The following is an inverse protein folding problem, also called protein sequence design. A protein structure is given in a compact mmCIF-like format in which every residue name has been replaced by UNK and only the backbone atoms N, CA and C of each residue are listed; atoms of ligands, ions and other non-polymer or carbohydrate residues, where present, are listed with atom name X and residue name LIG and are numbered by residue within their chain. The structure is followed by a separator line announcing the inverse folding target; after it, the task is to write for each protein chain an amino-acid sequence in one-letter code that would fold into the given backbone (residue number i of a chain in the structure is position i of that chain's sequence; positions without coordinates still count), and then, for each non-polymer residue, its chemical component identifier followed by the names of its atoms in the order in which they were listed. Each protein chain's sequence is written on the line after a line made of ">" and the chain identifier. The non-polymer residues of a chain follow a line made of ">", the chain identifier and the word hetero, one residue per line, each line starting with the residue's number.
data_IF_131111761372
#
_entry.id   IF_131111761372
#
_cell.length_a   1.000
_cell.length_b   1.000
_cell.length_c   1.000
_cell.angle_alpha   90.00
_cell.angle_beta   90.00
_cell.angle_gamma   90.00
#
_symmetry.space_group_name_H-M   'P 1'
#
loop_
_entity.id
_entity.type
_entity.pdbx_description
1 polymer ?
#
# COMPACT_ATOMS: atom_id res chain seq x y z
N UNK A 1 5.21 -1.10 -3.41
CA UNK A 1 4.91 -0.18 -2.12
C UNK A 1 4.83 -1.42 -1.22
N UNK A 2 3.84 -2.02 -1.18
CA UNK A 2 3.22 -2.89 0.32
C UNK A 2 4.56 -3.78 1.18
N UNK A 3 5.50 -4.21 0.07
CA UNK A 3 6.55 -4.65 1.15
C UNK A 3 7.67 -3.91 2.23
N UNK A 4 7.04 -2.38 1.92
CA UNK A 4 7.56 -1.67 2.80
C UNK A 4 6.75 -1.58 4.13
N UNK A 5 5.27 -1.35 3.86
CA UNK A 5 4.53 -1.15 4.98
C UNK A 5 4.41 -2.57 6.10
N UNK A 6 5.12 -3.58 5.73
CA UNK A 6 5.20 -4.51 6.66
C UNK A 6 6.65 -4.45 7.45
N UNK A 7 8.06 -4.32 6.14
CA UNK A 7 9.18 -4.32 6.73
C UNK A 7 10.17 -3.32 6.54
N UNK A 8 9.41 -2.02 6.68
CA UNK A 8 10.19 -0.76 6.50
C UNK A 8 10.62 -0.56 8.03
N UNK A 9 10.09 -1.15 9.32
CA UNK A 9 10.34 -0.87 10.53
C UNK A 9 11.25 -1.68 11.35
N UNK A 10 11.44 -3.38 10.66
CA UNK A 10 12.39 -4.12 11.15
C UNK A 10 13.43 -4.70 10.38
N UNK A 11 13.44 -3.53 9.42
CA UNK A 11 14.87 -3.02 8.97
C UNK A 11 15.63 -2.16 9.39
N UNK A 12 14.70 -1.09 9.47
CA UNK A 12 15.46 0.09 10.07
C UNK A 12 15.74 -0.06 11.52
N UNK A 13 15.16 -0.90 12.56
CA UNK A 13 15.49 -1.02 13.76
C UNK A 13 16.81 -2.19 14.15
N UNK A 14 16.69 -2.88 12.60
CA UNK A 14 17.69 -4.35 12.73
C UNK A 14 17.19 -5.57 13.25
N UNK A 15 16.47 -5.49 13.65
CA UNK A 15 15.11 -6.90 13.78
C UNK A 15 15.16 -7.95 13.02
N UNK A 16 15.48 -7.37 10.93
CA UNK A 16 15.48 -8.49 10.64
C UNK A 16 16.42 -7.80 9.52
N UNK A 17 17.27 -9.01 9.11
CA UNK A 17 17.99 -8.97 7.84
C UNK A 17 16.96 -8.29 6.62
N UNK A 18 17.51 -7.54 5.60
CA UNK A 18 16.72 -7.13 4.55
C UNK A 18 16.17 -8.00 3.44
N UNK A 19 17.15 -9.18 3.30
CA UNK A 19 16.72 -10.45 2.59
C UNK A 19 15.67 -11.27 3.26
N UNK A 20 15.89 -11.33 4.65
CA UNK A 20 14.94 -12.29 5.10
C UNK A 20 13.62 -12.20 5.62
N UNK A 21 13.63 -10.41 6.12
CA UNK A 21 12.17 -9.58 5.88
C UNK A 21 11.63 -9.72 4.98
N UNK A 22 12.18 -9.58 3.37
CA UNK A 22 11.35 -9.59 1.98
C UNK A 22 10.73 -10.77 2.26
N UNK A 23 11.69 -11.92 2.47
CA UNK A 23 11.17 -13.28 2.34
C UNK A 23 10.13 -13.78 3.24
N UNK A 24 10.23 -13.42 4.17
CA UNK A 24 9.18 -13.78 5.38
C UNK A 24 7.88 -13.07 4.64
N UNK A 25 8.01 -11.61 4.03
CA UNK A 25 7.18 -10.56 3.96
C UNK A 25 6.21 -11.50 2.48
N UNK A 26 6.97 -12.04 1.71
CA UNK A 26 6.37 -12.69 0.71
C UNK A 26 5.59 -13.96 1.02
N UNK A 27 6.37 -14.74 1.41
CA UNK A 27 5.76 -16.40 2.09
C UNK A 27 4.42 -16.15 3.00
N UNK A 28 4.23 -14.69 3.74
CA UNK A 28 3.23 -14.78 4.62
C UNK A 28 2.29 -13.68 3.79
N UNK A 29 2.60 -13.09 2.84
CA UNK A 29 1.66 -12.35 1.74
C UNK A 29 0.72 -13.58 0.93
N UNK A 30 1.29 -14.14 0.24
CA UNK A 30 1.11 -15.90 -0.31
C UNK A 30 -0.22 -16.22 0.90
N UNK A 31 0.18 -16.39 1.80
CA UNK A 31 -0.61 -17.27 3.02
C UNK A 31 -1.70 -16.24 2.73
N UNK A 32 -1.56 -15.47 3.26
CA UNK A 32 -2.88 -14.25 3.92
C UNK A 32 -3.57 -14.08 2.60
N UNK A 33 -3.35 -13.93 1.21
CA UNK A 33 -4.43 -14.52 0.25
C UNK A 33 -5.28 -15.25 0.36
N UNK A 34 -5.13 -16.06 0.76
CA UNK A 34 -5.92 -17.53 0.96
C UNK A 34 -7.30 -17.19 2.07
N UNK A 35 -6.97 -16.67 3.13
CA UNK A 35 -7.44 -16.32 4.64
C UNK A 35 -8.65 -15.41 3.69
N UNK A 36 -9.33 -14.86 3.79
CA UNK A 36 -10.53 -13.89 2.76
C UNK A 36 -10.81 -13.71 1.67
N UNK A 37 -12.31 -13.43 1.01
CA UNK A 37 -12.37 -13.60 0.14
C UNK A 37 -13.34 -11.85 -0.11
N UNK A 38 -13.61 -11.60 1.21
CA UNK A 38 -14.74 -10.33 1.60
C UNK A 38 -14.52 -8.98 0.70
N UNK A 39 -13.43 -8.76 0.75
CA UNK A 39 -13.02 -7.12 0.12
C UNK A 39 -12.93 -7.30 -1.41
N UNK A 40 -12.84 -8.65 -2.28
CA UNK A 40 -12.84 -8.80 -3.22
C UNK A 40 -14.41 -8.80 -3.68
N UNK A 41 -15.47 -9.33 -3.07
CA UNK A 41 -16.92 -9.25 -3.11
C UNK A 41 -16.94 -7.23 -3.51
N UNK A 42 -16.96 -7.14 -2.15
CA UNK A 42 -17.08 -5.38 -2.63
C UNK A 42 -16.60 -4.68 -3.55
N UNK A 43 -15.30 -4.91 -4.04
CA UNK A 43 -14.76 -4.33 -5.16
C UNK A 43 -15.89 -5.43 -6.15
N UNK A 44 -15.90 -6.49 -6.63
CA UNK A 44 -16.73 -6.66 -7.71
C UNK A 44 -18.14 -6.21 -7.76
N UNK A 45 -18.24 -5.91 -6.94
CA UNK A 45 -20.25 -5.73 -6.63
C UNK A 45 -20.76 -3.79 -5.96
N UNK A 46 -19.86 -2.89 -6.30
CA UNK A 46 -20.46 -2.04 -5.90
C UNK A 46 -19.80 -0.39 -5.84
N UNK A 47 -18.51 -0.40 -7.07
CA UNK A 47 -17.67 1.30 -7.07
C UNK A 47 -18.60 1.92 -8.61
N UNK A 48 -18.80 0.95 -9.30
CA UNK A 48 -19.20 1.12 -10.33
C UNK A 48 -20.60 1.17 -10.98
N UNK A 49 -21.82 1.75 -11.26
CA UNK A 49 -23.32 1.43 -11.09
C UNK A 49 -22.84 0.82 -12.75
N UNK A 50 -23.97 -0.42 -12.42
CA UNK A 50 -24.07 -1.09 -13.52
C UNK A 50 -25.63 -1.05 -13.71
N UNK A 51 -26.16 -1.39 -15.73
CA UNK A 51 -27.73 -1.26 -15.66
C UNK A 51 -27.94 0.11 -16.43
N UNK A 52 -29.44 0.30 -16.50
CA UNK A 52 -29.95 1.79 -16.74
C UNK A 52 -29.93 2.94 -16.20
N UNK A 53 -28.94 3.72 -16.46
CA UNK A 53 -28.30 4.53 -15.79
C UNK A 53 -26.50 5.16 -15.35
N UNK A 54 -25.87 3.52 -15.23
CA UNK A 54 -24.76 3.46 -15.34
C UNK A 54 -24.20 2.83 -16.59
N UNK A 55 -23.08 2.25 -16.45
CA UNK A 55 -21.88 1.85 -17.28
C UNK A 55 -22.12 0.12 -17.76
N UNK A 56 -22.11 -0.72 -18.50
CA UNK A 56 -21.63 -1.57 -19.06
C UNK A 56 -20.08 -1.51 -18.67
N UNK A 57 -19.55 -2.51 -17.83
CA UNK A 57 -18.58 -2.59 -17.37
C UNK A 57 -17.25 -3.73 -18.33
N UNK A 58 -16.78 -3.00 -19.16
CA UNK A 58 -15.97 -3.93 -20.17
C UNK A 58 -14.72 -4.52 -19.60
N UNK A 59 -14.32 -5.51 -20.33
CA UNK A 59 -12.68 -5.37 -20.12
C UNK A 59 -11.96 -4.47 -20.65
N UNK A 60 -12.28 -4.06 -21.89
CA UNK A 60 -11.56 -2.46 -22.22
C UNK A 60 -11.62 -1.48 -20.78
N UNK A 61 -12.71 -1.49 -20.51
CA UNK A 61 -12.43 0.14 -19.30
C UNK A 61 -11.71 -0.26 -18.25
N UNK A 62 -11.38 -2.04 -17.77
CA UNK A 62 -10.74 -2.47 -16.79
C UNK A 62 -9.38 -1.99 -17.30
N UNK A 63 -8.97 -2.23 -18.05
CA UNK A 63 -7.79 -2.33 -18.62
C UNK A 63 -7.13 -0.82 -18.61
N UNK A 64 -7.94 0.07 -19.35
CA UNK A 64 -7.19 1.66 -18.96
C UNK A 64 -7.28 1.83 -17.47
N UNK A 65 -8.00 1.83 -16.53
CA UNK A 65 -7.97 1.33 -15.37
C UNK A 65 -7.08 1.22 -14.54
N UNK A 66 -6.60 -0.45 -15.20
CA UNK A 66 -5.44 -0.89 -14.43
C UNK A 66 -3.77 -0.22 -15.05
N UNK A 67 -4.60 0.26 -16.65
CA UNK A 67 -3.28 1.30 -16.98
C UNK A 67 -2.98 2.28 -16.20
N UNK A 68 -3.64 3.31 -15.93
CA UNK A 68 -3.87 4.36 -14.91
C UNK A 68 -3.12 3.87 -13.25
N UNK A 69 -3.75 2.93 -13.12
CA UNK A 69 -3.15 2.87 -11.49
C UNK A 69 -1.80 2.25 -11.78
N UNK A 70 -1.27 1.32 -12.42
CA UNK A 70 0.23 0.54 -12.36
C UNK A 70 1.03 1.56 -12.72
N UNK A 71 0.65 2.59 -13.84
CA UNK A 71 1.66 3.68 -14.47
C UNK A 71 1.49 4.69 -13.26
N UNK A 72 0.60 5.14 -12.39
CA UNK A 72 1.02 5.65 -10.93
C UNK A 72 1.98 5.25 -10.20
N UNK A 73 1.03 4.11 -9.72
CA UNK A 73 2.22 3.31 -8.79
C UNK A 73 3.75 3.09 -8.95
N UNK A 74 3.87 2.82 -10.26
CA UNK A 74 5.40 2.80 -10.85
C UNK A 74 5.81 4.21 -10.53
N UNK A 75 5.19 5.16 -11.39
CA UNK A 75 5.74 6.84 -11.29
C UNK A 75 6.37 7.21 -9.54
N UNK A 76 5.35 6.63 -8.27
CA UNK A 76 5.25 7.01 -6.48
C UNK A 76 6.60 5.99 -6.26
N UNK A 77 6.70 4.68 -6.79
CA UNK A 77 7.66 3.98 -6.69
C UNK A 77 8.85 4.40 -6.84
N UNK A 78 8.97 4.99 -8.17
CA UNK A 78 10.25 5.02 -8.75
C UNK A 78 10.60 6.41 -7.85
N UNK A 79 10.08 7.27 -7.34
CA UNK A 79 10.38 8.39 -6.50
C UNK A 79 10.47 8.15 -5.23
N UNK A 80 9.95 6.74 -4.79
CA UNK A 80 10.16 6.65 -3.02
C UNK A 80 9.16 7.02 -2.65
N UNK A 81 7.94 7.27 -3.22
CA UNK A 81 6.93 7.90 -2.19
C UNK A 81 5.70 6.84 -1.77
N UNK A 82 5.44 6.89 -0.43
CA UNK A 82 4.28 5.65 -0.11
C UNK A 82 3.10 6.60 -0.54
N UNK A 83 2.56 5.87 -1.76
CA UNK A 83 1.47 5.95 -2.10
C UNK A 83 0.16 4.77 -2.05
N UNK A 84 -0.85 4.73 -2.20
CA UNK A 84 -2.14 4.23 -1.62
C UNK A 84 -1.99 3.61 -3.15
N UNK A 85 -1.69 2.14 -3.43
CA UNK A 85 -2.06 1.29 -4.50
C UNK A 85 -3.42 1.19 -4.72
N UNK A 86 -4.29 0.91 -3.51
CA UNK A 86 -5.74 1.10 -3.74
C UNK A 86 -6.27 2.21 -4.19
N UNK A 87 -6.10 3.50 -3.87
CA UNK A 87 -6.46 4.59 -4.48
C UNK A 87 -6.05 4.77 -5.93
N UNK A 88 -4.68 3.81 -6.29
CA UNK A 88 -4.44 4.25 -7.46
C UNK A 88 -5.50 3.59 -8.70
N UNK A 89 -5.70 2.15 -7.81
CA UNK A 89 -6.69 1.25 -8.43
C UNK A 89 -7.84 1.96 -9.01
N UNK A 90 -8.76 2.52 -7.79
CA UNK A 90 -9.63 3.30 -7.72
C UNK A 90 -9.73 4.42 -8.64
N UNK A 91 -8.70 5.13 -8.39
CA UNK A 91 -8.41 6.47 -9.25
C UNK A 91 -8.78 6.00 -10.55
N UNK A 92 -8.15 4.77 -11.04
CA UNK A 92 -7.84 4.55 -12.46
C UNK A 92 -9.56 3.49 -13.09
N UNK A 93 -9.94 3.04 -12.16
CA UNK A 93 -11.27 2.53 -12.79
C UNK A 93 -12.36 3.66 -12.64
N UNK A 94 -12.42 4.31 -12.04
CA UNK A 94 -13.84 5.65 -12.21
C UNK A 94 -12.94 6.44 -13.35
N UNK A 95 -11.39 6.61 -13.50
CA UNK A 95 -10.88 7.71 -14.69
C UNK A 95 -11.44 7.03 -16.06
N UNK A 96 -11.38 5.58 -16.18
CA UNK A 96 -12.03 4.88 -17.39
C UNK A 96 -13.41 4.93 -17.56
N UNK A 97 -14.41 5.01 -16.42
CA UNK A 97 -15.48 4.55 -16.16
C UNK A 97 -16.24 6.25 -17.27
N UNK A 98 -15.90 7.25 -15.85
CA UNK A 98 -16.20 8.84 -16.23
C UNK A 98 -15.97 9.07 -17.76
N UNK A 99 -15.02 8.89 -18.49
CA UNK A 99 -14.64 8.93 -19.83
C UNK A 99 -15.72 7.69 -20.35
N UNK A 100 -15.98 6.79 -20.41
CA UNK A 100 -16.63 6.06 -20.91
C UNK A 100 -18.09 6.22 -20.93
N UNK A 101 -18.77 6.49 -19.81
CA UNK A 101 -20.14 7.05 -19.66
C UNK A 101 -20.62 8.02 -18.56
N UNK A 102 -19.53 9.16 -18.26
CA UNK A 102 -20.12 10.54 -17.52
C UNK A 102 -19.71 9.70 -16.19
N UNK A 103 -20.20 11.09 -15.44
CA UNK A 103 -20.30 11.07 -13.73
C UNK A 103 -21.09 9.95 -13.38
N UNK A 104 -21.81 10.12 -14.10
CA UNK A 104 -23.28 9.43 -13.47
C UNK A 104 -22.72 7.62 -13.03
N UNK A 105 -21.89 7.42 -13.53
CA UNK A 105 -21.28 5.68 -13.73
C UNK A 105 -20.62 5.53 -12.70
N UNK A 106 -20.28 6.80 -11.93
CA UNK A 106 -19.86 5.90 -10.38
C UNK A 106 -21.21 6.32 -9.25
N UNK A 107 -20.80 5.06 -8.22
CA UNK A 107 -22.06 5.51 -7.13
C UNK A 107 -21.04 6.67 -5.91
N UNK A 108 -21.45 7.94 -5.71
CA UNK A 108 -20.89 8.77 -5.14
C UNK A 108 -21.10 8.34 -3.84
N UNK A 109 -22.00 7.67 -3.34
CA UNK A 109 -22.33 7.00 -2.21
C UNK A 109 -21.10 5.97 -1.78
N UNK A 110 -20.89 5.13 -2.19
CA UNK A 110 -20.10 4.35 -1.94
C UNK A 110 -17.91 4.83 -2.09
N UNK A 111 -18.43 5.80 -3.19
CA UNK A 111 -17.00 6.57 -3.53
C UNK A 111 -16.32 7.31 -2.15
N UNK A 112 -17.66 8.02 -1.51
CA UNK A 112 -17.47 8.57 -0.36
C UNK A 112 -17.10 7.87 1.29
N UNK A 113 -18.27 6.94 1.35
CA UNK A 113 -18.36 5.86 2.12
C UNK A 113 -17.21 4.81 2.34
N UNK A 114 -16.73 4.07 1.62
CA UNK A 114 -16.09 3.41 0.95
C UNK A 114 -14.61 3.26 0.75
N UNK A 115 -14.23 4.69 0.36
CA UNK A 115 -12.90 5.12 -0.08
C UNK A 115 -12.14 5.93 0.56
N UNK A 116 -13.21 7.56 0.57
CA UNK A 116 -12.75 8.32 0.52
C UNK A 116 -12.60 8.62 2.24
N UNK A 117 -13.67 8.17 2.98
CA UNK A 117 -13.89 8.00 4.73
C UNK A 117 -12.62 7.28 5.11
N UNK A 118 -12.75 6.14 4.82
CA UNK A 118 -11.35 5.12 5.01
C UNK A 118 -10.15 6.18 5.34
N UNK A 119 -9.82 6.97 3.50
CA UNK A 119 -8.67 7.37 3.42
C UNK A 119 -8.34 7.92 4.52
N UNK A 120 -8.88 9.12 5.23
CA UNK A 120 -8.90 10.20 6.46
C UNK A 120 -8.64 9.29 7.61
N UNK A 121 -9.85 8.18 7.61
CA UNK A 121 -10.02 7.58 9.51
C UNK A 121 -8.51 6.71 9.54
N UNK A 122 -8.76 5.76 8.23
CA UNK A 122 -7.76 4.71 9.18
C UNK A 122 -6.16 5.12 9.63
N UNK A 123 -5.59 5.94 8.49
CA UNK A 123 -4.40 6.67 8.98
C UNK A 123 -4.30 7.24 10.33
N UNK A 124 -5.40 8.28 10.73
CA UNK A 124 -5.60 8.67 11.69
C UNK A 124 -5.51 7.61 13.19
N UNK A 125 -6.59 6.97 12.79
CA UNK A 125 -6.98 5.65 13.72
C UNK A 125 -5.88 5.13 14.29
N UNK A 126 -5.01 4.54 12.98
CA UNK A 126 -3.65 3.79 13.22
C UNK A 126 -2.76 4.24 13.91
N UNK A 127 -2.68 5.98 13.72
CA UNK A 127 -1.65 6.76 14.16
C UNK A 127 -1.77 6.87 15.48
N UNK A 128 -2.97 6.94 15.87
CA UNK A 128 -3.93 7.31 17.32
C UNK A 128 -3.47 5.79 18.20
N UNK A 129 -3.87 4.77 17.77
CA UNK A 129 -3.45 3.35 18.26
C UNK A 129 -2.03 3.61 18.34
N UNK A 130 -1.44 3.62 17.47
CA UNK A 130 0.45 3.67 17.82
C UNK A 130 0.70 4.27 18.55
N UNK A 131 0.24 5.68 18.70
CA UNK A 131 0.60 6.68 19.38
C UNK A 131 0.88 6.41 21.28
N UNK A 132 -0.58 5.91 21.25
CA UNK A 132 -0.69 5.72 22.39
C UNK A 132 -0.11 4.17 22.70
N UNK A 133 0.05 2.86 22.58
CA UNK A 133 0.84 1.80 22.01
C UNK A 133 2.19 2.12 22.73
N UNK A 134 2.64 3.26 21.69
CA UNK A 134 4.02 3.50 21.81
C UNK A 134 4.44 4.27 23.74
N UNK A 135 3.08 4.76 23.81
CA UNK A 135 3.50 5.80 25.12
C UNK A 135 3.58 4.57 26.05
N UNK A 136 2.13 3.36 26.29
CA UNK A 136 2.31 2.22 27.00
C UNK A 136 3.97 1.55 27.18
N UNK A 137 4.23 1.39 25.70
CA UNK A 137 5.50 0.59 26.12
C UNK A 137 6.58 1.04 26.32
N UNK A 138 6.83 2.15 26.22
CA UNK A 138 7.83 3.64 27.15
C UNK A 138 7.36 3.89 28.30
N UNK A 139 5.99 3.14 28.93
CA UNK A 139 6.05 3.19 30.20
C UNK A 139 6.71 2.19 31.10
N UNK A 140 6.04 1.04 30.55
CA UNK A 140 6.33 -0.39 31.15
C UNK A 140 7.45 -0.84 31.41
N UNK A 141 8.52 -0.55 29.92
CA UNK A 141 9.85 -1.13 30.04
C UNK A 141 10.89 -0.37 30.18
N UNK A 142 11.75 -1.12 31.14
CA UNK A 142 12.69 -0.64 31.44
C UNK A 142 14.08 -0.76 30.39
N UNK A 143 15.02 0.69 30.24
CA UNK A 143 15.86 0.30 29.29
C UNK A 143 16.42 -0.96 29.14
N UNK A 144 16.51 -1.63 29.95
CA UNK A 144 17.39 -3.14 29.76
C UNK A 144 16.56 -3.91 28.62
N UNK A 145 15.40 -3.74 28.69
CA UNK A 145 14.88 -4.74 27.70
C UNK A 145 14.32 -4.73 26.19
N UNK A 146 15.23 -3.73 25.29
CA UNK A 146 15.34 -2.97 24.40
C UNK A 146 14.81 -4.52 23.15
N UNK A 147 16.28 -5.91 23.01
CA UNK A 147 16.20 -6.83 22.52
C UNK A 147 14.86 -7.58 22.61
N UNK A 148 13.74 -7.43 23.36
CA UNK A 148 12.75 -8.42 23.77
C UNK A 148 11.50 -7.96 22.39
N UNK A 149 11.99 -6.76 22.56
CA UNK A 149 11.34 -5.35 21.60
C UNK A 149 11.59 -5.98 19.62
N UNK A 150 12.65 -6.54 19.94
CA UNK A 150 13.41 -6.83 18.42
C UNK A 150 12.41 -8.37 18.35
N UNK A 151 12.17 -9.09 18.98
CA UNK A 151 11.29 -10.94 19.06
C UNK A 151 9.99 -9.80 18.69
N UNK A 152 9.46 -9.62 19.69
CA UNK A 152 8.57 -9.07 19.01
C UNK A 152 7.89 -8.32 18.19
N UNK A 153 9.01 -7.36 17.54
CA UNK A 153 8.64 -6.78 16.56
C UNK A 153 8.89 -7.81 14.89
N UNK A 154 9.61 -9.01 15.23
CA UNK A 154 9.37 -10.17 13.81
C UNK A 154 8.04 -10.79 14.13
N UNK A 155 7.64 -10.98 15.24
CA UNK A 155 6.38 -11.52 14.58
C UNK A 155 5.19 -10.79 14.65
N UNK A 156 5.22 -9.50 15.26
CA UNK A 156 4.17 -8.17 14.73
C UNK A 156 4.16 -7.92 13.33
N UNK A 157 5.40 -7.73 12.23
CA UNK A 157 5.54 -7.59 10.83
C UNK A 157 5.42 -8.44 10.15
N UNK A 158 5.27 -9.80 10.85
CA UNK A 158 5.09 -11.03 10.07
C UNK A 158 3.49 -11.14 9.73
N UNK A 159 2.89 -10.54 10.93
CA UNK A 159 1.56 -10.52 11.34
C UNK A 159 0.67 -9.19 10.08
N UNK A 160 1.54 -8.35 9.96
CA UNK A 160 1.49 -7.16 9.32
C UNK A 160 1.58 -7.24 8.16
N UNK A 161 2.44 -8.57 7.60
CA UNK A 161 2.39 -9.27 6.08
C UNK A 161 1.34 -10.14 5.94
N UNK A 162 0.85 -10.77 6.59
CA UNK A 162 -0.54 -11.68 6.42
C UNK A 162 -1.59 -11.18 6.45
N UNK A 163 -1.59 -10.04 6.99
CA UNK A 163 -3.02 -9.05 7.26
C UNK A 163 -2.74 -8.23 6.06
N UNK A 164 -1.71 -7.86 5.69
CA UNK A 164 -1.28 -7.10 4.07
C UNK A 164 -1.73 -8.11 2.89
N UNK A 165 -1.39 -9.41 2.97
CA UNK A 165 -1.87 -10.92 1.90
C UNK A 165 -2.98 -10.59 1.69
N UNK A 166 -3.70 -10.80 3.35
CA UNK A 166 -5.52 -10.92 3.30
C UNK A 166 -6.35 -10.00 3.11
N UNK A 167 -5.64 -8.53 2.79
CA UNK A 167 -6.45 -7.28 2.17
C UNK A 167 -6.24 -7.11 0.47
N UNK A 168 -5.04 -6.98 0.58
CA UNK A 168 -4.94 -6.39 -1.09
C UNK A 168 -4.53 -7.69 -2.23
N UNK A 169 -4.39 -8.25 -1.87
CA UNK A 169 -4.60 -9.59 -2.78
C UNK A 169 -6.20 -9.23 -3.22
N UNK A 170 -6.98 -9.51 -2.33
CA UNK A 170 -8.35 -9.59 -2.64
C UNK A 170 -8.93 -8.41 -4.04
N UNK A 171 -8.00 -7.20 -3.95
CA UNK A 171 -8.36 -6.16 -4.74
C UNK A 171 -8.44 -6.31 -5.77
N UNK A 172 -6.95 -7.15 -6.32
CA UNK A 172 -6.83 -7.56 -7.56
C UNK A 172 -7.76 -8.82 -7.64
N UNK A 173 -8.33 -9.78 -6.80
CA UNK A 173 -9.09 -10.41 -7.08
C UNK A 173 -10.19 -10.24 -7.39
N UNK A 174 -10.70 -9.50 -6.95
CA UNK A 174 -12.10 -8.48 -7.36
C UNK A 174 -11.85 -8.01 -8.95
N UNK A 175 -11.36 -7.03 -9.15
CA UNK A 175 -10.98 -7.02 -10.37
C UNK A 175 -10.68 -8.16 -11.31
N UNK A 176 -10.21 -9.30 -11.40
CA UNK A 176 -10.27 -9.91 -12.33
C UNK A 176 -11.84 -10.55 -12.65
N UNK A 177 -12.89 -11.13 -10.98
CA UNK A 177 -13.95 -11.54 -10.37
C UNK A 177 -14.40 -10.52 -11.58
N UNK A 178 -14.65 -9.35 -11.55
CA UNK A 178 -15.57 -8.19 -12.08
C UNK A 178 -15.38 -8.50 -13.88
N UNK A 179 -13.93 -8.56 -13.95
CA UNK A 179 -13.71 -9.23 -15.76
C UNK A 179 -14.51 -10.70 -15.68
N UNK A 180 -14.28 -11.67 -14.82
CA UNK A 180 -14.84 -12.23 -15.30
C UNK A 180 -16.69 -12.36 -15.62
N UNK A 181 -17.20 -11.65 -14.46
CA UNK A 181 -19.02 -11.56 -14.63
C UNK A 181 -19.10 -10.49 -15.71
N UNK A 182 -18.29 -9.72 -16.30
CA UNK A 182 -18.46 -8.65 -17.01
C UNK A 182 -18.87 -9.40 -18.61
N UNK A 183 -17.67 -10.54 -18.46
CA UNK A 183 -17.60 -11.55 -19.92
C UNK A 183 -18.48 -12.94 -19.79
N UNK A 184 -19.46 -12.59 -18.84
CA UNK A 184 -20.43 -13.92 -18.44
C UNK A 184 -19.62 -15.37 -18.40
N UNK A 185 -18.53 -15.54 -17.92
CA UNK A 185 -17.98 -16.67 -17.32
C UNK A 185 -18.24 -16.77 -16.07
N UNK A 186 -18.92 -16.06 -15.25
CA UNK A 186 -19.22 -15.95 -13.39
C UNK A 186 -20.04 -15.07 -13.97
N UNK A 187 -21.22 -15.46 -12.59
CA UNK A 187 -22.31 -14.81 -12.07
C UNK A 187 -21.82 -13.70 -11.44
N UNK A 188 -23.09 -12.61 -10.96
CA UNK A 188 -23.11 -11.45 -9.79
C UNK A 188 -22.94 -12.64 -8.70
N UNK A 189 -22.20 -11.49 -7.94
CA UNK A 189 -22.04 -11.98 -6.72
C UNK A 189 -21.45 -13.22 -6.01
N UNK A 190 -20.87 -13.73 -7.41
CA UNK A 190 -19.82 -15.00 -7.14
C UNK A 190 -18.26 -14.47 -6.33
N UNK A 191 -17.52 -15.66 -5.70
CA UNK A 191 -17.12 -15.19 -4.96
C UNK A 191 -15.60 -15.63 -5.90
N UNK A 192 -14.38 -14.72 -5.98
CA UNK A 192 -13.06 -15.54 -6.44
C UNK A 192 -12.73 -16.75 -6.66
N UNK A 193 -12.67 -17.59 -7.57
CA UNK A 193 -12.49 -18.78 -8.32
C UNK A 193 -11.03 -18.91 -8.11
N UNK A 194 -10.56 -20.49 -7.32
CA UNK A 194 -9.29 -20.71 -6.51
C UNK A 194 -8.33 -20.37 -7.49
N UNK A 195 -8.23 -20.47 -8.81
CA UNK A 195 -7.24 -19.73 -10.13
C UNK A 195 -6.86 -18.74 -9.72
N UNK A 196 -8.12 -17.43 -9.67
CA UNK A 196 -7.41 -16.23 -9.75
C UNK A 196 -6.86 -15.81 -8.19
N UNK A 197 -7.68 -16.54 -6.51
CA UNK A 197 -6.69 -16.46 -5.84
C UNK A 197 -5.26 -17.11 -5.90
N UNK A 198 -4.97 -18.15 -6.57
CA UNK A 198 -3.73 -18.73 -6.83
C UNK A 198 -2.88 -17.64 -7.52
N UNK A 199 -3.51 -17.21 -8.73
CA UNK A 199 -2.90 -16.58 -9.34
C UNK A 199 -2.41 -14.63 -8.54
N UNK A 200 -3.23 -14.23 -8.37
CA UNK A 200 -3.08 -12.97 -6.71
C UNK A 200 -2.63 -13.57 -5.95
N UNK A 201 -2.55 -14.57 -5.43
CA UNK A 201 -1.09 -14.92 -3.77
C UNK A 201 0.42 -15.14 -4.54
N UNK A 202 0.42 -15.72 -5.74
CA UNK A 202 1.48 -15.84 -6.27
C UNK A 202 2.22 -14.02 -6.80
N UNK A 203 1.35 -13.80 -8.01
CA UNK A 203 1.36 -12.32 -8.26
C UNK A 203 2.01 -11.17 -7.06
N UNK A 204 1.23 -11.43 -5.95
CA UNK A 204 1.33 -10.48 -4.63
C UNK A 204 2.58 -11.06 -4.09
N UNK A 205 3.13 -12.39 -3.80
CA UNK A 205 4.31 -12.95 -3.11
C UNK A 205 5.57 -12.05 -4.05
N UNK A 206 5.34 -12.57 -5.64
CA UNK A 206 6.79 -12.02 -6.09
C UNK A 206 6.95 -10.95 -6.18
N UNK A 207 5.84 -9.79 -6.47
CA UNK A 207 5.84 -8.48 -6.06
C UNK A 207 6.62 -7.58 -4.94
N UNK A 208 6.29 -8.80 -3.65
CA UNK A 208 6.65 -8.33 -2.73
C UNK A 208 8.16 -8.59 -2.44
N UNK A 209 8.97 -9.98 -2.75
CA UNK A 209 9.67 -10.22 -2.50
C UNK A 209 11.06 -9.64 -3.54
N UNK A 210 10.44 -9.06 -4.80
CA UNK A 210 11.51 -7.98 -5.51
C UNK A 210 11.71 -6.83 -4.61
N UNK A 211 11.08 -6.57 -3.47
CA UNK A 211 11.07 -5.29 -2.56
C UNK A 211 11.07 -4.06 -3.25
N UNK A 212 10.67 -3.59 -2.11
CA UNK A 212 10.53 -1.79 -2.38
C UNK A 212 11.62 -0.69 -2.03
N UNK A 213 12.52 -0.81 -1.67
CA UNK A 213 13.78 -0.55 -1.22
C UNK A 213 13.92 1.14 -0.92
N UNK A 214 12.95 1.86 -2.03
CA UNK A 214 13.20 3.38 -2.11
C UNK A 214 12.22 3.58 -0.80
N UNK A 215 10.94 2.87 -0.85
CA UNK A 215 10.01 3.17 0.05
C UNK A 215 10.64 2.66 1.32
N UNK A 216 10.82 1.47 1.51
CA UNK A 216 11.40 0.64 2.88
C UNK A 216 12.33 2.00 3.85
N UNK A 217 13.37 3.00 2.41
CA UNK A 217 13.97 3.81 3.04
C UNK A 217 13.07 5.12 3.97
N UNK A 218 12.11 5.46 3.23
CA UNK A 218 11.21 6.65 3.60
C UNK A 218 10.35 6.28 4.97
N UNK A 219 9.82 4.93 4.68
CA UNK A 219 9.00 4.61 5.64
C UNK A 219 9.81 3.93 7.26
N UNK A 220 10.77 3.59 7.41
CA UNK A 220 11.93 3.47 8.18
C UNK A 220 12.78 4.26 8.54
N UNK A 221 13.04 5.50 7.54
CA UNK A 221 13.96 6.22 8.26
C UNK A 221 13.70 7.32 8.18
N UNK A 222 13.18 8.26 7.06
CA UNK A 222 12.93 9.49 6.52
C UNK A 222 11.68 9.95 7.52
N UNK A 223 10.71 9.51 7.63
CA UNK A 223 9.44 10.02 8.84
C UNK A 223 9.93 10.21 10.22
N UNK A 224 10.44 8.91 10.81
CA UNK A 224 11.21 9.37 12.33
C UNK A 224 12.11 8.46 12.59
N UNK A 225 13.23 8.53 13.14
CA UNK A 225 14.10 7.41 13.70
C UNK A 225 13.14 6.65 14.80
N UNK A 226 12.94 5.07 14.19
CA UNK A 226 12.50 3.88 14.90
C UNK A 226 13.24 3.73 16.09
N UNK A 227 12.92 3.25 17.01
CA UNK A 227 13.22 2.28 17.72
C UNK A 227 12.26 0.62 17.77
N UNK A 228 13.05 -0.10 18.32
CA UNK A 228 12.34 -1.72 18.41
C UNK A 228 10.90 -1.68 18.65
N UNK A 229 11.23 -0.62 20.09
CA UNK A 229 9.65 -0.65 21.04
C UNK A 229 8.57 0.38 20.31
N UNK A 230 9.11 1.05 19.34
CA UNK A 230 7.85 2.37 18.34
C UNK A 230 7.95 1.11 17.17
N UNK A 231 8.80 0.22 16.83
CA UNK A 231 8.16 -0.59 15.24
C UNK A 231 7.53 -1.60 15.78
N UNK A 232 7.73 -2.39 17.09
CA UNK A 232 6.40 -3.50 17.80
C UNK A 232 4.93 -2.35 17.99
N UNK A 233 4.98 -1.12 18.19
CA UNK A 233 3.75 -0.64 18.61
C UNK A 233 2.99 -0.12 17.12
N UNK A 234 4.06 0.71 16.39
CA UNK A 234 3.36 1.15 15.08
C UNK A 234 2.91 -0.65 14.01
N UNK A 235 3.37 -1.82 14.40
CA UNK A 235 3.44 -3.06 13.52
C UNK A 235 2.17 -3.91 14.35
N UNK A 236 1.87 -3.56 15.48
CA UNK A 236 0.51 -4.28 16.43
C UNK A 236 -0.94 -3.41 15.85
N UNK A 237 -0.96 -1.63 15.70
CA UNK A 237 -1.71 -0.88 15.28
C UNK A 237 -2.39 -0.97 14.11
N UNK A 238 -0.80 -1.43 13.04
CA UNK A 238 -1.51 -1.60 11.63
C UNK A 238 -1.85 -2.83 11.38
N UNK A 239 -1.63 -3.95 12.06
CA UNK A 239 -2.44 -5.13 12.36
C UNK A 239 -3.59 -5.05 12.33
N UNK A 240 -3.45 -4.77 13.57
CA UNK A 240 -5.49 -4.49 13.96
C UNK A 240 -6.17 -3.84 13.67
N UNK A 241 -5.74 -2.78 12.79
CA UNK A 241 -6.73 -1.92 11.64
C UNK A 241 -6.72 -2.40 10.40
N UNK A 242 -5.40 -3.42 10.00
CA UNK A 242 -5.81 -3.95 8.72
C UNK A 242 -7.09 -5.23 8.63
N UNK A 243 -6.55 -5.79 9.24
CA UNK A 243 -7.64 -6.77 9.72
C UNK A 243 -8.84 -6.71 10.20
N UNK A 244 -8.95 -5.67 11.26
CA UNK A 244 -10.34 -5.17 11.51
C UNK A 244 -11.35 -4.79 10.07
N UNK A 245 -10.49 -4.16 9.49
CA UNK A 245 -10.97 -3.66 8.18
C UNK A 245 -11.45 -4.38 6.75
N UNK A 246 -9.98 -6.07 6.95
CA UNK A 246 -10.79 -6.71 6.21
C UNK A 246 -12.00 -7.17 6.64
N UNK A 247 -12.12 -7.34 8.12
CA UNK A 247 -13.03 -8.20 8.09
C UNK A 247 -14.41 -8.00 7.65
N UNK A 248 -14.47 -6.29 7.70
CA UNK A 248 -16.08 -4.90 7.55
C UNK A 248 -16.05 -5.23 6.33
N UNK A 249 -15.30 -6.17 5.39
CA UNK A 249 -15.26 -5.69 3.91
C UNK A 249 -14.75 -4.52 3.39
N UNK A 250 -13.90 -3.53 4.29
CA UNK A 250 -13.61 -2.22 3.62
C UNK A 250 -11.88 -1.97 2.88
N UNK A 251 -12.05 -1.95 1.50
CA UNK A 251 -11.11 -1.89 0.70
C UNK A 251 -10.21 -0.43 1.26
N UNK A 252 -9.31 -0.97 2.32
CA UNK A 252 -8.19 0.53 2.63
C UNK A 252 -7.14 0.24 2.47
N UNK A 253 -6.37 1.72 2.80
CA UNK A 253 -5.26 1.86 2.06
C UNK A 253 -3.71 1.69 3.83
N UNK A 254 -3.23 -0.19 3.18
CA UNK A 254 -2.80 -0.59 3.78
C UNK A 254 -1.18 0.67 4.26
N UNK A 255 -1.40 0.98 2.72
CA UNK A 255 0.42 2.23 3.01
C UNK A 255 -0.10 3.19 3.71
N UNK A 256 -1.52 3.98 3.86
CA UNK A 256 -1.61 4.67 4.51
C UNK A 256 -2.02 4.53 6.22
N UNK A 257 -2.27 3.40 6.52
CA UNK A 257 -2.13 2.83 7.73
C UNK A 257 -0.67 2.81 8.76
N UNK A 258 -0.07 2.36 7.36
CA UNK A 258 1.52 1.89 7.86
C UNK A 258 2.03 3.49 8.03
N UNK A 259 2.23 3.99 7.27
CA UNK A 259 2.55 5.38 7.24
C UNK A 259 1.58 6.41 8.60
N UNK A 260 0.65 6.81 8.96
CA UNK A 260 0.19 6.40 9.84
C UNK A 260 0.42 6.20 10.94
N UNK A 261 0.49 4.79 11.21
CA UNK A 261 1.27 3.79 12.44
C UNK A 261 2.21 4.56 12.69
N UNK A 262 3.14 4.90 11.71
CA UNK A 262 4.91 5.03 11.72
C UNK A 262 4.61 6.32 12.25
N UNK A 263 3.92 7.30 11.85
CA UNK A 263 3.74 8.64 12.39
C UNK A 263 3.53 8.74 13.70
N UNK A 264 2.53 8.13 13.97
CA UNK A 264 2.17 8.38 15.73
C UNK A 264 3.07 7.59 16.34
N UNK A 265 3.71 6.51 16.21
CA UNK A 265 4.84 5.76 17.03
C UNK A 265 6.00 6.93 17.39
N UNK A 266 6.25 8.14 16.19
CA UNK A 266 6.85 8.95 16.17
C UNK A 266 6.47 9.69 17.36
N UNK A 267 5.65 10.41 17.02
CA UNK A 267 5.10 11.24 18.57
C UNK A 267 4.69 10.25 19.80
N UNK A 268 4.43 9.26 19.41
CA UNK A 268 4.55 8.75 20.96
C UNK A 268 5.65 8.76 22.04
N UNK A 269 6.86 8.28 20.99
CA UNK A 269 8.02 8.62 21.75
C UNK A 269 8.54 9.91 22.42
N UNK A 270 9.00 10.43 23.76
CA UNK A 270 9.60 11.62 24.26
C UNK A 270 10.90 11.58 23.89
N UNK A 271 10.88 13.15 23.02
CA UNK A 271 12.19 13.19 22.31
C UNK A 271 12.54 12.73 21.18
N UNK A 272 11.20 12.01 20.50
CA UNK A 272 11.41 11.57 18.73
C UNK A 272 10.77 12.80 18.16
N UNK A 273 11.49 12.66 17.34
CA UNK A 273 11.15 14.20 16.37
C UNK A 273 10.31 13.32 14.70
N UNK A 274 9.16 13.87 14.24
CA UNK A 274 8.55 14.01 12.78
C UNK A 274 8.94 14.66 12.66
N UNK A 275 9.79 14.13 11.18
CA UNK A 275 10.20 14.65 9.97
C UNK A 275 8.38 15.38 9.38
N UNK A 276 8.06 16.99 9.52
CA UNK A 276 6.62 17.22 8.95
C UNK A 276 7.08 17.46 7.45
N UNK A 277 8.15 17.64 6.78
CA UNK A 277 8.36 17.87 5.57
C UNK A 277 8.08 16.54 4.80
N UNK A 278 8.31 15.17 5.16
CA UNK A 278 8.68 14.41 4.73
C UNK A 278 6.45 13.63 4.82
N UNK A 279 6.36 13.47 5.77
CA UNK A 279 4.93 13.50 5.86
C UNK A 279 4.07 14.19 4.76
N UNK A 280 4.35 15.68 5.10
CA UNK A 280 3.36 16.32 4.08
C UNK A 280 3.36 16.27 2.41
N UNK A 281 4.81 15.55 2.46
CA UNK A 281 5.04 15.02 0.69
C UNK A 281 3.96 13.45 0.93
N UNK A 282 4.05 13.06 1.64
CA UNK A 282 3.19 11.67 1.59
C UNK A 282 2.08 11.89 1.95
N UNK A 283 1.12 13.01 2.34
CA UNK A 283 -0.31 13.20 2.67
C UNK A 283 -0.41 14.44 0.96
N UNK A 284 0.56 14.78 0.76
CA UNK A 284 0.28 15.65 -0.94
C UNK A 284 -0.21 14.16 -1.51
N UNK A 285 1.07 13.13 -1.57
CA UNK A 285 1.13 11.93 -2.47
C UNK A 285 -0.71 10.96 -2.50
N UNK A 286 -0.84 11.16 -1.32
CA UNK A 286 -2.03 10.40 -1.08
C UNK A 286 -3.38 11.30 -1.94
N UNK A 287 -3.48 12.35 -1.50
CA UNK A 287 -4.34 13.36 -2.06
C UNK A 287 -4.24 13.36 -3.53
N UNK A 288 -3.24 13.26 -4.52
CA UNK A 288 -2.79 13.19 -5.82
C UNK A 288 -3.55 11.73 -6.51
N UNK A 289 -3.33 10.87 -5.62
CA UNK A 289 -3.34 9.52 -5.84
C UNK A 289 -4.13 9.06 -6.99
N UNK A 290 -5.46 9.17 -6.65
CA UNK A 290 -6.80 9.20 -7.36
C UNK A 290 -6.84 9.89 -8.59
N UNK A 291 -6.86 11.50 -8.34
CA UNK A 291 -6.78 12.33 -9.60
C UNK A 291 -5.68 11.74 -10.76
N UNK A 292 -4.56 11.60 -9.88
CA UNK A 292 -3.43 11.13 -11.38
C UNK A 292 -3.70 10.08 -12.06
N UNK A 293 -4.31 9.22 -10.91
CA UNK A 293 -4.70 7.74 -11.79
C UNK A 293 -5.62 8.02 -12.55
N UNK A 294 -6.83 8.39 -12.28
CA UNK A 294 -7.73 8.93 -13.03
C UNK A 294 -7.54 9.47 -14.55
N UNK A 295 -6.93 10.55 -14.23
CA UNK A 295 -6.39 11.16 -15.55
C UNK A 295 -5.71 9.97 -16.58
N UNK A 296 -4.49 9.06 -16.25
CA UNK A 296 -3.54 8.56 -16.99
C UNK A 296 -4.96 7.51 -17.27
N UNK A 297 -5.71 6.98 -16.68
CA UNK A 297 -6.93 6.05 -17.26
C UNK A 297 -7.96 6.47 -18.24
N UNK A 298 -8.27 8.36 -17.81
CA UNK A 298 -9.08 8.44 -18.73
C UNK A 298 -8.52 8.76 -20.15
N UNK A 299 -7.06 9.19 -19.99
CA UNK A 299 -6.09 9.07 -21.46
C UNK A 299 -6.98 7.97 -22.38
N UNK A 300 -5.88 6.74 -21.22
CA UNK A 300 -6.41 5.67 -21.89
C UNK A 300 -7.65 4.96 -22.99
N UNK A 301 -8.71 5.31 -21.78
CA UNK A 301 -10.04 4.76 -22.05
C UNK A 301 -10.26 5.94 -23.45
N UNK A 302 -9.77 7.19 -23.75
CA UNK A 302 -10.59 8.32 -24.63
C UNK A 302 -9.69 7.50 -26.24
N UNK A 303 -8.29 6.68 -26.11
CA UNK A 303 -7.44 6.41 -26.95
C UNK A 303 -7.95 5.18 -27.21
N UNK A 304 -8.40 4.05 -25.87
CA UNK A 304 -9.49 2.74 -26.36
C UNK A 304 -10.70 3.01 -26.98
N UNK A 305 -11.43 4.41 -26.93
CA UNK A 305 -12.49 4.40 -27.65
C UNK A 305 -12.34 4.50 -29.13
N UNK A 306 -11.45 4.98 -29.71
CA UNK A 306 -10.83 4.70 -31.15
C UNK A 306 -11.22 3.51 -31.74
N UNK A 307 -11.26 2.62 -31.29
CA UNK A 307 -11.56 1.02 -31.55
C UNK A 307 -10.55 -0.10 -31.47
N UNK A 308 -10.03 -0.72 -31.95
CA UNK A 308 -9.30 -2.18 -31.58
C UNK A 308 -7.85 -1.88 -31.63
N UNK A 309 -7.64 -0.51 -32.89
CA UNK A 309 -6.12 0.06 -33.05
C UNK A 309 -5.97 0.81 -31.79
N UNK A 310 -6.96 1.57 -31.29
CA UNK A 310 -6.22 1.89 -29.98
C UNK A 310 -6.17 1.62 -28.89
N UNK A 311 -6.89 0.50 -28.26
CA UNK A 311 -6.85 -0.46 -27.37
C UNK A 311 -5.10 -1.20 -27.80
N UNK A 312 -4.74 -1.44 -28.37
CA UNK A 312 -3.52 -2.25 -29.37
C UNK A 312 -2.47 -0.67 -29.12
N UNK A 313 -2.63 0.29 -29.22
CA UNK A 313 -1.65 1.52 -28.80
C UNK A 313 -1.35 1.73 -27.63
N UNK A 314 -2.43 1.56 -26.96
CA UNK A 314 -2.48 2.02 -25.27
C UNK A 314 -1.71 0.60 -24.79
N UNK A 315 -1.97 -0.81 -25.26
CA UNK A 315 -1.31 -1.48 -24.56
C UNK A 315 -0.12 -1.65 -24.66
N UNK A 316 0.61 -1.10 -26.33
CA UNK A 316 2.06 -0.75 -26.61
C UNK A 316 2.66 0.70 -25.83
N UNK A 317 2.17 1.41 -25.34
CA UNK A 317 2.58 3.16 -24.66
C UNK A 317 2.55 2.13 -23.24
N UNK A 318 1.47 1.64 -23.07
CA UNK A 318 1.73 1.36 -21.69
C UNK A 318 2.75 0.00 -21.27
N UNK A 319 3.31 -0.85 -21.94
CA UNK A 319 4.19 -1.30 -21.90
C UNK A 319 5.53 -0.92 -21.52
N UNK A 320 5.85 -0.05 -22.84
CA UNK A 320 6.60 1.36 -23.29
C UNK A 320 7.11 1.83 -21.70
N UNK A 321 6.25 2.55 -21.25
CA UNK A 321 6.31 3.22 -20.18
C UNK A 321 6.64 2.18 -18.82
N UNK A 322 6.40 1.21 -18.58
CA UNK A 322 6.57 0.26 -17.56
C UNK A 322 7.67 -0.05 -17.97
N UNK A 323 8.30 -0.57 -18.97
CA UNK A 323 9.88 -0.78 -19.29
C UNK A 323 10.79 0.43 -19.06
N UNK A 324 10.52 1.61 -19.42
CA UNK A 324 10.73 2.65 -19.58
C UNK A 324 11.56 3.06 -17.71
N UNK A 325 10.17 3.21 -17.49
CA UNK A 325 10.21 3.11 -15.63
C UNK A 325 11.38 2.31 -15.18
N UNK A 326 11.14 1.10 -15.15
CA UNK A 326 11.94 -0.10 -14.88
C UNK A 326 13.62 0.15 -15.17
N UNK A 327 13.79 0.46 -16.40
CA UNK A 327 15.15 0.38 -17.09
C UNK A 327 15.96 1.76 -16.19
N UNK A 328 15.19 2.77 -16.18
CA UNK A 328 15.15 3.77 -15.66
C UNK A 328 15.92 4.38 -13.94
N UNK A 329 15.02 2.77 -13.36
CA UNK A 329 15.04 2.64 -12.19
C UNK A 329 16.44 2.01 -11.80
N UNK A 330 16.70 1.18 -12.54
CA UNK A 330 18.39 0.57 -12.69
C UNK A 330 19.23 1.99 -12.99
N UNK A 331 19.39 2.67 -13.28
CA UNK A 331 20.75 4.05 -13.53
C UNK A 331 20.61 4.24 -12.03
N UNK A 332 19.85 4.37 -10.91
CA UNK A 332 19.73 4.84 -9.17
C UNK A 332 19.91 3.70 -8.14
N UNK A 333 20.70 3.09 -8.65
CA UNK A 333 20.92 1.92 -7.67
C UNK A 333 20.67 2.15 -5.98
N UNK A 334 19.47 2.53 -5.46
CA UNK A 334 19.15 2.25 -3.87
C UNK A 334 19.74 0.73 -3.88
N UNK A 335 20.84 0.55 -3.02
CA UNK A 335 21.52 -1.22 -3.01
C UNK A 335 20.94 -1.11 -1.32
N UNK A 336 20.56 -2.24 -1.38
CA UNK A 336 20.18 -3.31 -0.23
C UNK A 336 20.62 -2.93 0.51
N UNK A 337 22.16 -2.12 0.71
CA UNK A 337 23.24 -1.69 1.72
C UNK A 337 22.07 -0.55 2.81
N UNK A 338 21.43 -1.13 3.79
CA UNK A 338 21.21 -0.09 4.61
C UNK A 338 22.07 -0.74 5.56
N UNK A 339 23.37 0.18 5.69
CA UNK A 339 23.97 0.14 6.88
C UNK A 339 22.97 -0.14 8.10
N UNK A 340 23.39 -1.65 8.70
CA UNK A 340 22.69 -1.77 10.21
C UNK A 340 23.54 -0.36 11.08
N UNK A 341 22.86 0.12 11.92
CA UNK A 341 23.26 1.15 12.49
C UNK A 341 23.87 -0.02 13.75
N UNK A 342 25.28 0.70 14.19
CA UNK A 342 26.31 -0.58 14.63
C UNK A 342 26.01 -0.91 15.85
N UNK A 343 25.46 -1.58 16.80
CA UNK A 343 25.06 -1.99 18.21
C UNK A 343 25.51 -0.53 19.04
N UNK A 344 24.41 0.42 19.46
CA UNK A 344 24.87 1.54 20.06
C UNK A 344 25.38 2.82 19.76
N UNK A 345 24.97 3.12 18.47
CA UNK A 345 24.54 4.42 17.54
C UNK A 345 23.76 5.13 17.43
N UNK A 346 22.76 4.58 18.25
CA UNK A 346 21.23 5.38 18.68
C UNK A 346 21.92 6.53 19.62
N UNK A 347 22.32 7.69 18.69
CA UNK A 347 23.20 8.78 19.43
C UNK A 347 22.27 9.83 20.09
N UNK A 348 22.59 10.09 21.73
CA UNK A 348 21.91 10.97 22.50
C UNK A 348 21.83 12.48 21.80
N UNK A 349 20.44 12.77 21.33
CA UNK A 349 20.70 14.22 20.39
C UNK A 349 21.50 15.15 21.37
N UNK A 350 21.69 14.93 22.34
CA UNK A 350 22.66 16.16 22.71
C UNK A 350 24.50 15.86 22.73
N UNK A 351 24.80 15.00 21.88
CA UNK A 351 26.28 14.88 21.96
C UNK A 351 25.88 15.40 20.07
N UNK A 352 25.13 15.18 19.35
CA UNK A 352 25.24 15.91 17.86
C UNK A 352 24.85 17.31 17.64
N UNK A 353 24.71 17.81 18.65
CA UNK A 353 24.89 19.28 18.97
C UNK A 353 26.13 19.95 18.92
N UNK A 354 27.23 18.75 20.21
CA UNK A 354 28.68 19.00 20.57
C UNK A 354 29.65 18.91 19.50
N UNK A 355 29.46 17.96 18.27
CA UNK A 355 30.11 17.78 17.18
C UNK A 355 29.96 18.95 15.75
N UNK A 356 29.04 19.53 15.70
CA UNK A 356 28.32 20.44 15.02
C UNK A 356 28.68 21.94 15.43
N UNK A 357 29.51 21.60 16.63
CA UNK A 357 30.14 23.07 17.46
C UNK A 357 31.13 23.18 17.66
N UNK A 358 32.08 22.19 17.78
CA UNK A 358 33.37 22.01 16.67
C UNK A 358 34.39 21.59 15.59
#
# INVERSE_FOLDING_TARGET
>A
HDTANAMATPIATGALKPKVAVGIAALLNLVGAFLSTEVAKTISGGLIREGSGGVQITPTLILCGLIGAIVWNLITWLRGLPSSSSHALFGGLIGAAVIGSGFGAIDGGVLISKILVPAVLAPLTAGAVSYLATRIAYKVTRKRERDRFKIGQIFTSSLVSLAHGTNDAQKTMGVITLVLISANFQNEGSAPELWVIGACALAIALGTYSGGWRIIKTLGRDITDIEPAQGFAAEAATTATILASTHLGFALSTTQVASGSVIGTGLGRKGATVKWSTAGKIAIGWLITIPASAVVAGLAALLAGTGPVGVIIDVVVAVGVIVGIFLWSRRGKVTSTFHQPEPGQFVNPKKRKKKARA
#
